data_IF_593588269349
#
_entry.id   IF_593588269349
#
_cell.length_a   1.000
_cell.length_b   1.000
_cell.length_c   1.000
_cell.angle_alpha   90.00
_cell.angle_beta   90.00
_cell.angle_gamma   90.00
#
_symmetry.space_group_name_H-M   'P 1'
#
loop_
_entity.id
_entity.type
_entity.pdbx_description
1 polymer ?
#
# COMPACT_ATOMS: atom_id res chain seq x y z
N UNK A 1 24.55 -17.03 -10.57
CA UNK A 1 24.97 -17.41 -8.21
C UNK A 1 23.44 -16.39 -7.69
N UNK A 2 22.65 -16.74 -7.54
CA UNK A 2 21.46 -15.68 -6.41
C UNK A 2 22.05 -15.90 -5.05
N UNK A 3 23.04 -14.96 -5.04
CA UNK A 3 23.47 -15.02 -3.56
C UNK A 3 23.81 -12.95 -3.98
N UNK A 4 22.63 -12.03 -3.54
CA UNK A 4 22.66 -11.09 -3.24
C UNK A 4 23.79 -10.22 -2.59
N UNK A 5 24.41 -8.88 -3.20
CA UNK A 5 25.79 -8.88 -2.84
C UNK A 5 25.30 -7.17 -2.52
N UNK A 6 24.19 -6.88 -2.97
CA UNK A 6 23.46 -5.70 -1.89
C UNK A 6 22.25 -5.56 -1.93
N UNK A 7 21.53 -4.69 -0.88
CA UNK A 7 19.95 -4.64 -0.96
C UNK A 7 18.88 -4.54 -2.64
N UNK A 8 19.89 -3.37 -3.16
CA UNK A 8 18.92 -3.10 -4.98
C UNK A 8 18.58 -4.52 -5.42
N UNK A 9 20.10 -5.39 -5.25
CA UNK A 9 19.91 -6.92 -5.44
C UNK A 9 19.10 -7.75 -5.36
N UNK A 10 18.97 -7.76 -3.41
CA UNK A 10 18.07 -8.15 -3.00
C UNK A 10 16.36 -8.17 -3.21
N UNK A 11 16.16 -7.17 -3.53
CA UNK A 11 14.68 -6.40 -3.76
C UNK A 11 14.38 -6.55 -4.86
N UNK A 12 15.60 -6.45 -6.26
CA UNK A 12 14.82 -7.33 -7.62
C UNK A 12 14.89 -8.88 -7.46
N UNK A 13 15.55 -9.66 -6.81
CA UNK A 13 15.69 -11.16 -6.75
C UNK A 13 14.25 -11.94 -6.27
N UNK A 14 13.98 -11.01 -5.20
CA UNK A 14 12.87 -11.24 -4.53
C UNK A 14 11.54 -10.66 -5.78
N UNK A 15 11.74 -9.62 -6.33
CA UNK A 15 10.68 -9.21 -6.83
C UNK A 15 10.13 -10.32 -8.43
N UNK A 16 11.47 -10.52 -8.79
CA UNK A 16 11.19 -11.49 -10.19
C UNK A 16 10.85 -13.10 -9.36
N UNK A 17 11.11 -13.47 -8.01
CA UNK A 17 10.28 -14.75 -7.37
C UNK A 17 8.62 -14.62 -7.30
N UNK A 18 8.45 -12.98 -6.52
CA UNK A 18 7.04 -12.62 -6.36
C UNK A 18 6.02 -13.13 -7.15
N UNK A 19 6.89 -12.27 -8.62
CA UNK A 19 6.05 -12.07 -10.38
C UNK A 19 6.41 -13.29 -10.99
N UNK A 20 6.92 -14.52 -10.30
CA UNK A 20 6.84 -15.42 -11.00
C UNK A 20 6.13 -16.37 -10.64
N UNK A 21 6.06 -16.74 -8.83
CA UNK A 21 5.20 -17.30 -8.17
C UNK A 21 3.67 -17.01 -8.47
N UNK A 22 3.45 -15.44 -8.49
CA UNK A 22 1.73 -15.03 -8.87
C UNK A 22 1.48 -15.64 -10.29
N UNK A 23 2.35 -15.18 -11.14
CA UNK A 23 2.11 -15.22 -12.87
C UNK A 23 1.87 -16.90 -12.81
N UNK A 24 2.74 -17.82 -12.22
CA UNK A 24 2.08 -19.59 -11.92
C UNK A 24 1.03 -20.22 -11.40
N UNK A 25 0.86 -19.15 -10.65
CA UNK A 25 -0.15 -19.66 -9.63
C UNK A 25 -1.87 -18.96 -10.24
N UNK A 26 -1.83 -17.99 -11.04
CA UNK A 26 -3.05 -17.86 -12.43
C UNK A 26 -3.02 -17.89 -13.34
N UNK A 27 -1.92 -19.09 -13.56
CA UNK A 27 -2.38 -20.06 -15.13
C UNK A 27 -2.96 -21.02 -14.60
N UNK A 28 -3.08 -21.45 -13.36
CA UNK A 28 -2.93 -23.09 -13.04
C UNK A 28 -4.48 -22.77 -12.46
N UNK A 29 -5.10 -21.86 -11.57
CA UNK A 29 -6.13 -21.63 -10.76
C UNK A 29 -7.14 -20.83 -11.57
N UNK A 30 -8.54 -21.58 -11.20
CA UNK A 30 -9.43 -21.17 -12.00
C UNK A 30 -9.95 -20.38 -10.62
N UNK A 31 -10.17 -18.88 -11.61
CA UNK A 31 -10.66 -17.88 -10.31
C UNK A 31 -12.44 -17.02 -10.39
N UNK A 32 -13.23 -18.23 -9.93
CA UNK A 32 -14.37 -17.85 -10.22
C UNK A 32 -14.89 -16.52 -9.15
N UNK A 33 -15.98 -16.12 -9.82
CA UNK A 33 -16.14 -14.70 -8.31
C UNK A 33 -16.49 -15.09 -7.19
N UNK A 34 -16.86 -16.63 -6.63
CA UNK A 34 -17.68 -17.04 -5.54
C UNK A 34 -16.36 -17.40 -4.58
N UNK A 35 -15.25 -17.69 -5.43
CA UNK A 35 -13.76 -17.99 -4.67
C UNK A 35 -13.51 -16.76 -4.16
N UNK A 36 -13.21 -15.66 -4.86
CA UNK A 36 -12.69 -14.07 -4.99
C UNK A 36 -13.64 -13.90 -3.65
N UNK A 37 -15.06 -13.42 -4.11
CA UNK A 37 -15.91 -13.05 -2.78
C UNK A 37 -15.27 -13.66 -1.42
N UNK A 38 -15.75 -14.86 -1.03
CA UNK A 38 -15.20 -15.61 -0.27
C UNK A 38 -14.36 -15.05 0.53
N UNK A 39 -12.76 -15.38 -0.51
CA UNK A 39 -11.16 -14.77 0.33
C UNK A 39 -11.46 -13.14 0.34
N UNK A 40 -12.03 -12.44 -0.20
CA UNK A 40 -11.83 -11.24 -0.33
C UNK A 40 -12.79 -11.02 1.38
N UNK A 41 -13.49 -11.48 1.30
CA UNK A 41 -14.43 -11.09 2.87
C UNK A 41 -13.90 -11.81 3.96
N UNK A 42 -13.16 -13.31 3.75
CA UNK A 42 -12.62 -13.66 4.93
C UNK A 42 -11.60 -12.73 5.49
N UNK A 43 -10.64 -12.17 4.05
CA UNK A 43 -9.51 -11.40 4.30
C UNK A 43 -10.07 -9.84 4.95
N UNK A 44 -10.84 -9.61 4.43
CA UNK A 44 -11.23 -7.89 5.03
C UNK A 44 -12.04 -8.29 6.95
N UNK A 45 -12.43 -9.38 6.83
CA UNK A 45 -12.92 -9.44 8.63
C UNK A 45 -11.69 -10.21 9.21
N UNK A 46 -10.47 -10.66 9.22
CA UNK A 46 -9.19 -10.81 9.50
C UNK A 46 -8.44 -9.71 9.66
N UNK A 47 -8.42 -8.78 8.78
CA UNK A 47 -7.71 -7.65 8.97
C UNK A 47 -8.55 -6.64 9.68
N UNK A 48 -9.86 -6.79 9.88
CA UNK A 48 -10.83 -5.56 10.48
C UNK A 48 -10.59 -6.21 12.09
N UNK A 49 -10.58 -7.16 12.37
CA UNK A 49 -10.05 -7.61 13.34
C UNK A 49 -8.58 -7.64 14.47
N UNK A 50 -7.43 -7.93 13.30
CA UNK A 50 -6.10 -7.42 13.08
C UNK A 50 -6.30 -5.59 13.34
N UNK A 51 -6.61 -4.78 13.09
CA UNK A 51 -6.68 -3.77 13.52
C UNK A 51 -7.27 -3.01 14.66
N UNK A 52 -8.57 -3.99 14.81
CA UNK A 52 -9.26 -3.56 16.08
C UNK A 52 -8.70 -4.08 17.44
N UNK A 53 -7.90 -5.45 17.52
CA UNK A 53 -6.74 -5.94 18.65
C UNK A 53 -5.38 -4.82 18.57
N UNK A 54 -4.64 -4.77 17.75
CA UNK A 54 -4.07 -3.28 17.18
C UNK A 54 -4.73 -2.19 18.45
N UNK A 55 -5.85 -1.38 17.96
CA UNK A 55 -6.50 -0.34 18.80
C UNK A 55 -6.86 -0.52 20.68
N UNK A 56 -6.94 -2.23 20.77
CA UNK A 56 -7.18 -2.38 22.02
C UNK A 56 -6.28 -2.73 22.77
N UNK A 57 -4.98 -2.72 22.85
CA UNK A 57 -3.56 -2.61 22.91
C UNK A 57 -3.08 -1.35 23.12
N UNK A 58 -3.96 -0.10 22.11
CA UNK A 58 -3.45 1.10 22.59
C UNK A 58 -3.70 1.17 23.78
N UNK A 59 -4.94 0.56 24.46
CA UNK A 59 -5.37 1.20 25.59
C UNK A 59 -5.17 0.57 26.94
N UNK A 60 -4.31 -0.83 26.68
CA UNK A 60 -3.65 -1.36 27.46
C UNK A 60 -2.35 -1.10 28.43
N UNK A 61 -1.98 -0.93 29.71
CA UNK A 61 -0.64 -0.45 30.08
C UNK A 61 0.03 -2.35 29.83
N UNK A 62 1.69 -1.88 29.70
CA UNK A 62 2.25 -2.65 29.20
C UNK A 62 2.43 -3.39 27.95
N UNK A 63 1.21 -3.32 26.85
CA UNK A 63 1.06 -3.73 26.04
C UNK A 63 1.30 -2.89 24.51
N UNK A 64 0.99 -1.54 24.56
CA UNK A 64 0.74 -0.27 24.37
C UNK A 64 1.81 -0.01 23.10
N UNK A 65 3.02 -0.61 23.08
CA UNK A 65 4.50 -0.89 21.79
C UNK A 65 4.18 -1.86 20.99
N UNK A 66 3.27 -2.50 20.73
CA UNK A 66 3.11 -3.70 20.28
C UNK A 66 2.05 -2.45 18.67
N UNK A 67 2.79 -2.72 17.67
CA UNK A 67 2.12 -2.54 16.51
C UNK A 67 2.01 -3.58 15.13
N UNK A 68 0.88 -4.53 15.36
CA UNK A 68 1.16 -5.15 14.06
C UNK A 68 0.83 -5.14 12.49
N UNK A 69 -0.36 -3.82 12.43
CA UNK A 69 -0.94 -3.82 11.41
C UNK A 69 -0.08 -2.58 10.43
N UNK A 70 0.98 -1.78 11.11
CA UNK A 70 1.45 -0.69 10.42
C UNK A 70 1.65 -1.36 8.41
N UNK A 71 1.97 -2.75 8.81
CA UNK A 71 2.36 -3.19 7.08
C UNK A 71 1.05 -3.53 6.18
N UNK A 72 -0.17 -3.93 6.52
CA UNK A 72 -0.70 -4.26 6.13
C UNK A 72 -2.42 -3.22 5.88
N UNK A 73 -1.38 -2.03 5.37
CA UNK A 73 -2.81 -0.53 4.84
C UNK A 73 -3.33 -1.19 3.76
N UNK A 74 -1.92 -1.03 2.49
CA UNK A 74 -2.48 -1.67 1.43
C UNK A 74 -3.45 -3.05 1.57
N UNK A 75 -3.13 -3.83 1.63
CA UNK A 75 -3.65 -5.38 1.75
C UNK A 75 -5.29 -5.15 2.45
N UNK A 76 -5.30 -4.30 3.43
CA UNK A 76 -6.37 -3.50 3.53
C UNK A 76 -7.20 -2.94 2.57
N UNK A 77 -6.68 -2.24 1.71
CA UNK A 77 -7.49 -1.87 0.90
C UNK A 77 -8.01 -2.88 -0.69
N UNK A 78 -6.72 -3.36 -0.68
CA UNK A 78 -7.29 -4.47 -1.77
C UNK A 78 -7.96 -5.59 -1.38
N UNK A 79 -8.28 -6.02 0.22
CA UNK A 79 -8.91 -7.06 0.31
C UNK A 79 -10.80 -5.95 0.40
N UNK A 80 -10.71 -5.13 1.05
CA UNK A 80 -12.19 -4.34 1.08
C UNK A 80 -12.20 -4.23 -0.28
N UNK A 81 -11.74 -3.07 -1.03
CA UNK A 81 -12.25 -3.11 -2.68
C UNK A 81 -12.28 -3.93 -3.42
N UNK A 82 -11.94 -5.51 -3.25
CA UNK A 82 -11.70 -6.69 -3.87
C UNK A 82 -13.30 -7.51 -3.41
N UNK A 83 -13.70 -7.25 -2.12
CA UNK A 83 -14.43 -7.47 -1.60
C UNK A 83 -16.15 -6.72 -2.39
N UNK A 84 -16.37 -5.65 -2.18
CA UNK A 84 -16.85 -4.66 -2.20
C UNK A 84 -17.10 -4.52 -4.17
N UNK A 85 -16.17 -4.89 -5.08
CA UNK A 85 -16.00 -5.14 -6.32
C UNK A 85 -17.03 -6.34 -6.26
N UNK A 86 -16.60 -7.45 -5.97
CA UNK A 86 -17.34 -8.78 -5.96
C UNK A 86 -18.75 -8.64 -6.06
N UNK A 87 -19.16 -8.06 -4.67
CA UNK A 87 -20.55 -7.94 -3.87
C UNK A 87 -21.34 -7.40 -4.83
N UNK A 88 -20.99 -6.00 -5.84
CA UNK A 88 -20.94 -5.14 -6.89
C UNK A 88 -21.34 -5.61 -7.63
N UNK A 89 -20.78 -6.69 -8.20
CA UNK A 89 -20.74 -7.64 -9.26
C UNK A 89 -22.15 -8.58 -9.32
N UNK A 90 -22.24 -9.12 -8.00
CA UNK A 90 -23.70 -9.92 -7.85
C UNK A 90 -24.94 -9.20 -8.28
N UNK A 91 -24.76 -8.16 -7.89
CA UNK A 91 -26.11 -7.55 -8.27
C UNK A 91 -26.25 -7.12 -9.97
N UNK A 92 -25.15 -7.19 -10.61
CA UNK A 92 -25.27 -6.87 -11.93
C UNK A 92 -25.04 -8.30 -12.40
N UNK A 93 -25.52 -9.35 -12.06
CA UNK A 93 -26.11 -11.16 -12.27
C UNK A 93 -27.10 -11.68 -11.80
N UNK A 94 -27.91 -9.93 -11.01
CA UNK A 94 -29.40 -10.32 -10.59
C UNK A 94 -29.78 -11.23 -9.23
N UNK A 95 -28.06 -11.69 -8.71
CA UNK A 95 -27.76 -12.17 -7.43
C UNK A 95 -28.35 -10.93 -6.12
N UNK A 96 -29.27 -11.08 -5.19
CA UNK A 96 -29.58 -10.79 -4.04
C UNK A 96 -27.69 -10.34 -3.32
N UNK A 97 -27.95 -9.32 -3.12
CA UNK A 97 -25.94 -8.68 -2.59
C UNK A 97 -26.32 -7.73 -1.58
N UNK A 98 -27.71 -7.79 -1.25
CA UNK A 98 -27.77 -6.34 -0.28
C UNK A 98 -27.06 -6.08 1.18
N UNK A 99 -27.33 -7.64 1.80
CA UNK A 99 -26.57 -7.73 3.20
C UNK A 99 -25.02 -8.14 3.01
N UNK A 100 -24.48 -8.35 1.92
CA UNK A 100 -23.07 -8.39 1.48
C UNK A 100 -22.42 -7.27 1.37
N UNK A 101 -23.48 -6.56 0.99
CA UNK A 101 -22.80 -4.83 0.56
C UNK A 101 -22.57 -3.94 1.56
N UNK A 102 -23.97 -4.17 2.71
CA UNK A 102 -24.06 -3.82 3.86
C UNK A 102 -22.79 -4.12 4.93
N UNK A 103 -22.63 -5.49 4.91
CA UNK A 103 -21.47 -5.62 5.49
C UNK A 103 -20.37 -5.24 4.96
N UNK A 104 -19.33 -4.97 3.83
CA UNK A 104 -18.62 -4.47 3.46
C UNK A 104 -18.55 -3.06 3.92
N UNK A 105 -19.69 -2.39 4.15
CA UNK A 105 -19.80 -1.03 5.07
C UNK A 105 -19.26 -0.68 5.76
N UNK A 106 -20.00 -1.95 6.69
CA UNK A 106 -19.96 -1.89 8.34
C UNK A 106 -18.33 -2.04 8.55
N UNK A 107 -17.45 -3.25 7.80
CA UNK A 107 -16.13 -3.24 7.58
C UNK A 107 -15.16 -2.13 7.47
N UNK A 108 -15.89 -1.42 6.45
CA UNK A 108 -15.42 -0.64 6.37
C UNK A 108 -14.74 0.76 7.47
N UNK A 109 -15.86 1.19 7.94
CA UNK A 109 -16.20 1.98 9.02
C UNK A 109 -14.93 1.46 10.29
N UNK A 110 -15.36 0.17 10.80
CA UNK A 110 -14.25 -0.56 11.82
C UNK A 110 -13.31 -0.91 11.30
N UNK A 111 -12.65 -0.61 9.64
CA UNK A 111 -11.00 -0.37 9.49
C UNK A 111 -10.29 1.02 9.61
N UNK A 112 -11.79 1.66 9.11
CA UNK A 112 -11.31 3.35 9.61
C UNK A 112 -10.93 3.84 9.99
N UNK A 113 -11.88 3.41 11.45
CA UNK A 113 -11.67 4.25 13.17
C UNK A 113 -10.23 3.25 13.46
N UNK A 114 -10.22 2.09 13.26
CA UNK A 114 -9.19 1.37 14.09
C UNK A 114 -7.73 2.13 13.50
N UNK A 115 -7.69 1.99 12.19
CA UNK A 115 -6.50 1.98 11.77
C UNK A 115 -6.39 3.63 11.49
N UNK A 116 -7.11 4.38 11.43
CA UNK A 116 -6.94 5.83 12.09
C UNK A 116 -6.48 5.73 13.05
N UNK A 117 -7.08 5.32 14.10
CA UNK A 117 -6.43 5.46 15.83
C UNK A 117 -5.02 4.98 15.76
N UNK A 118 -4.85 3.78 14.97
CA UNK A 118 -3.39 3.15 15.07
C UNK A 118 -2.21 3.97 14.72
N UNK A 119 -3.13 4.20 13.01
CA UNK A 119 -1.53 4.29 11.73
C UNK A 119 -1.98 5.63 10.61
N UNK A 120 -1.00 7.04 11.50
CA UNK A 120 -0.81 8.07 10.93
C UNK A 120 -0.82 8.44 9.49
N UNK A 121 -0.33 7.45 8.43
CA UNK A 121 -0.51 7.70 7.59
C UNK A 121 -1.59 6.63 6.72
N UNK A 122 -2.52 6.03 7.58
CA UNK A 122 -3.38 4.52 7.07
C UNK A 122 -4.89 5.45 7.04
N UNK A 123 -5.51 6.68 7.25
CA UNK A 123 -6.51 6.93 6.81
C UNK A 123 -6.77 7.79 5.00
N UNK A 124 -4.92 8.54 5.20
CA UNK A 124 -5.01 8.77 3.79
C UNK A 124 -5.02 7.89 2.70
N UNK A 125 -4.27 6.84 2.64
CA UNK A 125 -4.35 5.32 2.12
C UNK A 125 -5.59 4.95 1.80
N UNK A 126 -6.74 4.86 2.89
CA UNK A 126 -7.63 4.22 3.01
C UNK A 126 -8.76 4.68 2.02
N UNK A 127 -8.68 6.05 2.43
CA UNK A 127 -9.64 7.02 1.77
C UNK A 127 -9.21 7.38 0.21
N UNK A 128 -8.23 7.52 -0.02
CA UNK A 128 -7.49 7.00 -1.25
C UNK A 128 -7.81 5.81 -2.18
N UNK A 129 -7.63 4.90 -1.40
CA UNK A 129 -8.16 3.72 -1.89
C UNK A 129 -9.55 3.69 -2.55
N UNK A 130 -10.38 4.01 -1.16
CA UNK A 130 -11.87 3.60 -1.66
C UNK A 130 -12.16 5.15 -2.76
N UNK A 131 -11.86 6.23 -2.67
CA UNK A 131 -11.77 6.76 -3.71
C UNK A 131 -11.37 6.18 -5.71
N UNK A 132 -9.95 5.97 -5.46
CA UNK A 132 -9.82 4.96 -6.93
C UNK A 132 -10.66 4.05 -7.04
N UNK A 133 -10.80 3.12 -6.00
CA UNK A 133 -11.76 1.88 -5.98
C UNK A 133 -12.94 2.18 -6.55
N UNK A 134 -14.01 3.10 -6.07
CA UNK A 134 -14.92 3.42 -6.15
C UNK A 134 -14.98 3.89 -7.62
N UNK A 135 -13.81 4.57 -8.65
CA UNK A 135 -14.00 5.41 -9.76
C UNK A 135 -13.90 4.07 -10.85
N UNK A 136 -13.11 3.27 -10.41
CA UNK A 136 -12.59 1.72 -11.24
C UNK A 136 -13.97 1.31 -11.36
N UNK A 137 -14.31 0.85 -10.15
CA UNK A 137 -15.65 0.23 -9.96
C UNK A 137 -16.97 0.91 -11.23
N UNK A 138 -16.93 2.07 -11.02
CA UNK A 138 -17.98 2.99 -11.19
C UNK A 138 -17.45 2.93 -12.95
N UNK A 139 -16.62 3.22 -13.72
CA UNK A 139 -15.95 3.20 -14.98
C UNK A 139 -16.75 1.41 -15.51
N UNK A 140 -16.25 0.57 -14.85
CA UNK A 140 -16.25 -1.11 -15.26
C UNK A 140 -17.93 -1.27 -15.20
N UNK A 141 -18.93 -0.75 -14.56
CA UNK A 141 -20.52 -1.06 -14.42
C UNK A 141 -21.43 -0.19 -15.19
N UNK A 142 -20.54 0.50 -15.52
CA UNK A 142 -21.24 1.90 -16.37
C UNK A 142 -22.30 2.36 -14.92
N UNK A 143 -22.07 2.19 -13.90
CA UNK A 143 -23.21 2.93 -13.25
C UNK A 143 -22.53 4.18 -12.71
N UNK A 144 -23.34 5.13 -12.81
CA UNK A 144 -23.32 6.70 -12.31
C UNK A 144 -22.17 6.61 -11.57
N UNK A 145 -21.29 7.45 -11.06
CA UNK A 145 -20.06 7.33 -10.15
C UNK A 145 -21.14 8.67 -9.10
N UNK A 146 -20.87 7.70 -7.71
CA UNK A 146 -21.98 7.92 -6.99
C UNK A 146 -20.76 8.50 -5.66
N UNK A 147 -19.78 9.23 -6.82
CA UNK A 147 -18.58 10.46 -6.37
C UNK A 147 -19.11 12.32 -6.51
N UNK A 148 -19.88 12.68 -6.01
CA UNK A 148 -20.28 14.20 -6.56
C UNK A 148 -19.32 15.16 -5.66
N UNK A 149 -19.26 16.18 -6.16
CA UNK A 149 -18.61 17.29 -5.86
C UNK A 149 -18.62 17.57 -3.90
N UNK A 150 -19.94 17.23 -3.84
CA UNK A 150 -20.77 17.55 -2.59
C UNK A 150 -20.64 16.59 -1.21
N UNK A 151 -20.22 15.54 -1.76
CA UNK A 151 -19.38 14.35 -0.95
C UNK A 151 -17.87 13.86 -0.85
N UNK A 152 -17.47 14.37 -1.93
CA UNK A 152 -15.78 14.61 -1.85
C UNK A 152 -15.64 16.11 -0.88
N UNK A 153 -16.61 17.11 -0.83
CA UNK A 153 -16.45 18.29 0.42
C UNK A 153 -16.68 16.94 1.95
N UNK A 154 -17.93 16.37 1.63
CA UNK A 154 -18.00 16.21 3.15
C UNK A 154 -17.43 14.85 3.75
N UNK A 155 -16.63 14.30 2.76
CA UNK A 155 -15.41 13.48 3.15
C UNK A 155 -14.16 14.51 4.09
N UNK A 156 -13.84 15.60 2.96
CA UNK A 156 -13.07 16.31 3.35
C UNK A 156 -13.50 16.82 4.86
N UNK A 157 -14.60 16.95 5.32
CA UNK A 157 -14.87 18.25 6.37
C UNK A 157 -15.14 17.01 7.47
N UNK A 158 -15.66 16.04 7.30
CA UNK A 158 -15.92 14.64 8.03
C UNK A 158 -13.98 14.53 8.20
N UNK A 159 -13.17 14.67 7.61
CA UNK A 159 -11.15 14.35 7.71
C UNK A 159 -11.01 15.54 8.79
N UNK A 160 -11.60 16.89 8.24
CA UNK A 160 -11.41 17.72 9.10
C UNK A 160 -11.82 17.89 10.47
N UNK A 161 -12.80 17.24 10.84
CA UNK A 161 -13.60 17.34 12.09
C UNK A 161 -13.09 16.23 13.11
N UNK A 162 -12.64 15.21 12.13
CA UNK A 162 -12.15 14.53 13.03
C UNK A 162 -10.55 14.36 13.48
N UNK A 163 -9.95 15.46 12.40
CA UNK A 163 -8.59 16.26 12.77
C UNK A 163 -8.90 17.05 14.07
N UNK A 164 -9.87 17.67 14.31
CA UNK A 164 -10.18 18.71 15.31
C UNK A 164 -10.75 18.17 16.69
N UNK A 165 -11.28 17.12 16.36
CA UNK A 165 -12.04 15.99 17.67
C UNK A 165 -10.40 15.39 18.39
N UNK A 166 -9.85 14.69 17.75
CA UNK A 166 -8.66 14.24 18.11
C UNK A 166 -7.48 15.26 18.54
N UNK A 167 -7.26 16.24 18.36
CA UNK A 167 -6.72 17.22 19.13
C UNK A 167 -7.17 17.90 19.79
N UNK A 168 -8.48 17.42 20.07
CA UNK A 168 -9.57 18.40 21.70
C UNK A 168 -9.00 17.28 22.57
N UNK A 169 -9.53 15.59 22.26
CA UNK A 169 -8.99 14.79 23.18
C UNK A 169 -7.63 14.63 23.49
N UNK A 170 -6.51 14.84 22.59
CA UNK A 170 -5.26 15.21 23.07
C UNK A 170 -4.87 15.72 24.05
N UNK A 171 -5.68 17.08 24.57
CA UNK A 171 -5.25 18.13 25.10
C UNK A 171 -6.21 17.76 26.21
N UNK A 172 -7.60 17.10 26.58
CA UNK A 172 -8.13 17.10 27.50
C UNK A 172 -7.73 15.60 28.47
N UNK A 173 -7.15 14.85 27.58
CA UNK A 173 -6.83 13.52 28.20
C UNK A 173 -4.92 13.62 28.45
N UNK A 174 -4.37 14.93 27.83
CA UNK A 174 -2.50 15.08 28.11
C UNK A 174 -2.23 13.58 27.19
N UNK A 175 -3.04 13.01 26.44
CA UNK A 175 -2.51 12.30 25.06
C UNK A 175 -1.63 12.97 24.28
N UNK A 176 -0.32 13.25 24.40
CA UNK A 176 0.01 13.70 22.84
C UNK A 176 0.23 13.40 21.91
N UNK A 177 -0.01 11.98 21.88
CA UNK A 177 0.10 10.61 21.17
C UNK A 177 -0.75 10.87 20.07
N UNK A 178 -1.95 11.63 20.57
CA UNK A 178 -3.29 11.96 20.03
C UNK A 178 -3.16 13.00 18.83
N UNK A 179 -2.61 14.08 19.26
CA UNK A 179 -2.25 15.79 18.89
C UNK A 179 -2.02 15.53 16.84
N UNK A 180 -2.81 15.74 16.38
CA UNK A 180 -2.40 15.80 14.84
C UNK A 180 -1.61 17.07 14.71
N UNK A 181 -1.65 18.42 15.09
CA UNK A 181 -1.08 19.59 15.42
C UNK A 181 0.67 19.50 15.77
N UNK A 182 0.64 18.43 16.56
CA UNK A 182 2.06 17.96 16.82
C UNK A 182 2.96 17.21 16.21
N UNK A 183 2.20 16.37 15.12
CA UNK A 183 2.64 15.43 14.35
C UNK A 183 2.80 16.41 12.69
N UNK A 184 2.23 17.51 12.96
CA UNK A 184 2.78 18.16 11.49
C UNK A 184 4.02 19.21 11.66
N UNK A 185 3.96 19.25 13.30
CA UNK A 185 5.22 20.24 13.22
C UNK A 185 6.36 19.35 12.99
N UNK A 186 6.47 18.16 13.86
CA UNK A 186 7.36 16.71 13.98
C UNK A 186 7.74 16.79 12.37
N UNK A 187 7.00 16.51 11.66
CA UNK A 187 6.95 16.71 9.67
C UNK A 187 8.03 18.05 9.24
N UNK A 188 7.57 19.23 9.54
CA UNK A 188 8.78 20.48 9.29
C UNK A 188 9.54 20.54 10.00
N UNK A 189 9.94 20.13 11.34
CA UNK A 189 11.15 20.17 12.12
C UNK A 189 12.16 19.30 11.64
N UNK A 190 11.59 17.71 10.86
CA UNK A 190 12.89 16.70 10.54
C UNK A 190 12.89 16.50 8.83
N UNK A 191 12.01 16.86 8.14
CA UNK A 191 11.57 16.72 6.93
C UNK A 191 12.82 17.04 6.13
N UNK A 192 12.55 18.99 6.42
CA UNK A 192 13.14 19.98 5.69
C UNK A 192 15.53 19.93 5.64
N UNK A 193 15.43 19.35 6.64
CA UNK A 193 16.96 19.09 6.29
C UNK A 193 17.29 17.78 6.04
N UNK A 194 16.77 16.96 5.83
CA UNK A 194 16.75 16.00 5.06
C UNK A 194 16.56 15.88 3.72
N UNK A 195 15.60 16.65 3.16
CA UNK A 195 15.39 17.22 2.15
C UNK A 195 16.57 17.34 1.19
N UNK A 196 17.13 18.37 1.69
CA UNK A 196 17.95 19.26 0.93
C UNK A 196 19.33 18.67 1.05
N UNK A 197 19.77 17.65 2.29
CA UNK A 197 20.76 16.26 2.29
C UNK A 197 20.61 15.41 1.45
N UNK A 198 19.67 15.32 0.84
CA UNK A 198 19.15 13.71 -0.32
C UNK A 198 19.73 14.74 -1.58
N UNK A 199 18.83 15.98 -1.86
CA UNK A 199 18.81 16.97 -3.05
C UNK A 199 20.19 17.17 -3.93
N UNK A 200 21.10 17.20 -2.84
CA UNK A 200 22.62 17.86 -2.71
C UNK A 200 23.59 16.70 -2.99
N UNK A 201 23.26 15.38 -2.30
CA UNK A 201 24.28 14.23 -2.38
C UNK A 201 23.69 13.12 -3.37
N UNK A 202 22.40 13.23 -3.81
CA UNK A 202 21.98 12.26 -4.71
C UNK A 202 22.87 12.07 -6.10
N UNK A 203 23.11 11.17 -7.10
CA UNK A 203 24.12 10.96 -7.69
C UNK A 203 23.13 10.05 -8.72
N UNK A 204 23.61 9.93 -10.27
CA UNK A 204 22.91 9.04 -11.16
C UNK A 204 22.89 7.79 -10.58
N UNK A 205 24.13 7.14 -9.70
CA UNK A 205 23.67 5.54 -8.87
C UNK A 205 24.26 6.09 -7.55
N UNK A 206 23.57 5.75 -6.78
CA UNK A 206 23.24 5.87 -4.98
C UNK A 206 23.30 7.75 -4.83
N UNK A 207 24.57 7.49 -4.28
CA UNK A 207 24.57 8.96 -3.27
C UNK A 207 26.00 9.39 -3.19
N UNK A 208 26.44 10.48 -2.89
CA UNK A 208 28.15 10.84 -2.58
C UNK A 208 28.38 9.72 -1.37
N UNK A 209 29.39 9.01 -1.25
CA UNK A 209 30.18 8.57 -0.28
C UNK A 209 30.41 9.39 0.79
N UNK A 210 29.58 8.87 2.15
CA UNK A 210 30.17 10.05 3.33
C UNK A 210 28.74 10.70 3.40
N UNK A 211 27.58 10.49 2.84
CA UNK A 211 26.68 11.91 3.00
C UNK A 211 25.66 11.07 3.83
N UNK A 212 25.48 10.01 4.28
CA UNK A 212 24.78 9.50 5.21
C UNK A 212 24.64 9.60 6.49
N UNK A 213 23.67 9.54 7.38
CA UNK A 213 23.61 9.81 8.80
C UNK A 213 24.50 8.78 9.45
N UNK A 214 25.11 7.70 8.97
CA UNK A 214 26.58 7.06 9.54
C UNK A 214 27.83 8.15 9.20
N UNK A 215 28.12 8.67 8.38
CA UNK A 215 29.43 9.50 8.21
C UNK A 215 30.00 8.23 7.43
N UNK A 216 31.40 8.24 7.60
CA UNK A 216 32.11 7.14 6.87
C UNK A 216 32.16 5.86 6.72
N UNK A 217 30.84 5.22 6.99
CA UNK A 217 30.31 3.65 6.81
C UNK A 217 29.33 3.92 5.57
N UNK A 218 28.97 5.01 5.46
CA UNK A 218 28.33 5.26 3.93
C UNK A 218 28.51 4.94 2.52
N UNK A 219 28.13 3.74 1.74
CA UNK A 219 28.40 3.21 0.76
C UNK A 219 28.91 4.32 -0.86
N UNK A 220 27.70 4.47 -0.41
CA UNK A 220 27.42 5.49 -1.91
C UNK A 220 26.15 4.89 -2.79
N UNK A 221 25.45 3.98 -1.70
CA UNK A 221 24.38 3.65 -2.92
C UNK A 221 24.12 1.75 -2.02
N UNK A 222 22.64 1.69 -2.12
CA UNK A 222 22.23 0.66 -1.63
C UNK A 222 22.26 0.39 -0.16
N UNK A 223 22.19 1.33 0.72
CA UNK A 223 22.68 1.88 2.16
C UNK A 223 21.87 2.02 3.29
N UNK A 224 20.46 0.54 2.88
CA UNK A 224 19.22 0.14 3.62
C UNK A 224 18.48 1.20 3.92
N UNK A 225 18.31 2.45 2.90
CA UNK A 225 17.22 3.34 3.43
C UNK A 225 15.97 2.73 3.05
N UNK A 226 15.95 2.16 1.61
CA UNK A 226 15.15 0.72 1.85
C UNK A 226 15.72 -0.52 1.55
N UNK A 227 14.91 -1.68 2.26
CA UNK A 227 15.11 -2.46 2.63
C UNK A 227 14.01 -3.58 2.35
N UNK A 228 13.98 -4.88 2.24
CA UNK A 228 13.20 -5.77 2.72
C UNK A 228 13.24 -6.09 4.39
N UNK A 229 12.51 -6.99 4.60
CA UNK A 229 12.25 -7.23 6.21
C UNK A 229 13.66 -7.67 6.79
N UNK A 230 13.84 -7.03 7.67
CA UNK A 230 15.11 -7.25 8.28
C UNK A 230 15.28 -8.84 8.91
N UNK A 231 14.24 -9.43 8.98
CA UNK A 231 14.27 -10.57 9.27
C UNK A 231 14.61 -11.74 8.27
N UNK A 232 14.11 -11.23 6.57
CA UNK A 232 14.76 -11.86 5.89
C UNK A 232 16.43 -12.05 5.53
N UNK A 233 17.24 -10.63 5.86
CA UNK A 233 18.19 -10.52 5.63
C UNK A 233 19.23 -11.07 6.27
N UNK A 234 18.65 -11.52 8.07
CA UNK A 234 19.11 -12.04 8.58
C UNK A 234 18.96 -13.68 8.69
N UNK A 235 17.82 -13.84 8.18
CA UNK A 235 17.18 -15.12 7.88
C UNK A 235 18.54 -16.14 7.02
N UNK A 236 18.69 -14.69 5.81
CA UNK A 236 19.65 -15.69 4.29
C UNK A 236 20.86 -15.16 4.71
N UNK A 237 21.61 -14.66 6.13
CA UNK A 237 22.81 -14.29 6.75
C UNK A 237 23.66 -13.62 5.41
N UNK A 238 22.73 -12.48 4.70
CA UNK A 238 23.29 -11.65 3.71
C UNK A 238 24.68 -10.72 4.25
N UNK A 239 25.73 -11.01 3.77
CA UNK A 239 26.39 -9.44 4.07
C UNK A 239 26.08 -8.00 4.24
N UNK A 240 24.90 -7.55 4.07
CA UNK A 240 24.46 -6.70 4.02
C UNK A 240 24.47 -5.53 5.33
N UNK A 241 24.58 -3.96 4.73
CA UNK A 241 25.06 -3.24 5.88
C UNK A 241 23.72 -3.25 6.81
N UNK A 242 24.01 -3.28 8.21
CA UNK A 242 22.15 -3.21 8.90
C UNK A 242 21.66 -2.13 9.31
N UNK A 243 21.87 -0.51 8.51
CA UNK A 243 21.38 0.12 8.81
C UNK A 243 19.65 0.45 9.19
N UNK A 244 19.08 -0.40 8.51
CA UNK A 244 17.41 -0.86 8.73
C UNK A 244 17.23 -0.55 10.51
N UNK A 245 18.16 -1.43 11.42
CA UNK A 245 17.94 -1.67 12.33
C UNK A 245 18.41 -0.19 13.45
N UNK A 246 18.83 0.86 12.77
CA UNK A 246 18.91 2.14 13.28
C UNK A 246 17.59 3.00 13.18
N UNK A 247 17.23 2.55 12.41
CA UNK A 247 15.87 3.73 11.83
C UNK A 247 14.95 3.05 12.49
N UNK A 248 14.63 1.67 13.18
CA UNK A 248 13.35 1.41 13.82
C UNK A 248 13.73 1.70 14.57
N UNK A 249 15.09 2.02 15.44
CA UNK A 249 15.13 2.18 17.05
C UNK A 249 15.42 3.80 17.43
N UNK A 250 15.27 4.48 16.65
CA UNK A 250 15.35 6.26 16.07
C UNK A 250 14.05 6.66 15.37
N UNK A 251 13.04 6.05 15.21
CA UNK A 251 11.59 6.02 14.61
C UNK A 251 11.65 7.75 14.27
N UNK A 252 12.38 8.60 14.86
CA UNK A 252 11.34 10.08 14.98
C UNK A 252 12.61 10.79 14.40
N UNK A 253 13.73 10.26 14.67
CA UNK A 253 14.92 11.58 14.02
C UNK A 253 15.67 10.86 12.73
N UNK A 254 15.31 10.31 11.93
CA UNK A 254 16.03 9.99 10.80
C UNK A 254 14.71 9.49 9.82
N UNK A 255 14.38 9.90 8.45
CA UNK A 255 13.67 9.55 7.51
C UNK A 255 12.69 8.63 7.42
N UNK A 256 11.64 9.38 8.08
CA UNK A 256 9.93 8.77 8.28
C UNK A 256 9.03 9.43 7.44
N UNK A 257 9.10 10.65 7.24
CA UNK A 257 8.36 11.93 6.74
C UNK A 257 9.18 12.34 4.88
N UNK A 258 9.82 12.20 4.82
CA UNK A 258 10.64 11.69 3.28
C UNK A 258 10.12 11.46 2.47
N UNK A 259 9.46 11.76 1.01
CA UNK A 259 8.51 11.22 0.37
C UNK A 259 9.82 10.19 -0.37
N UNK A 260 8.97 9.08 -0.82
CA UNK A 260 9.78 7.60 -1.15
C UNK A 260 10.52 7.92 -2.97
N UNK A 261 10.13 8.98 -3.32
CA UNK A 261 11.00 9.64 -4.60
C UNK A 261 12.62 10.00 -4.21
N UNK A 262 12.74 10.55 -2.70
CA UNK A 262 13.84 10.85 -2.34
C UNK A 262 14.86 9.83 -1.83
N UNK A 263 13.90 9.15 -1.18
CA UNK A 263 14.38 7.47 -0.39
C UNK A 263 15.15 7.04 -1.36
N UNK A 264 14.43 6.32 -2.81
CA UNK A 264 14.41 5.24 -3.53
C UNK A 264 15.72 6.47 -4.64
N UNK A 265 15.67 7.51 -4.67
CA UNK A 265 16.95 8.38 -5.09
C UNK A 265 18.02 8.65 -4.71
N UNK A 266 17.93 8.41 -3.38
CA UNK A 266 19.25 8.39 -2.33
C UNK A 266 19.45 7.17 -2.50
N UNK A 267 18.96 6.29 -2.25
CA UNK A 267 19.59 4.50 -2.21
C UNK A 267 20.18 4.10 -3.31
N UNK A 268 19.48 4.73 -4.47
CA UNK A 268 19.47 3.78 -5.56
C UNK A 268 19.94 4.53 -7.09
N UNK A 269 20.25 6.32 -6.61
CA UNK A 269 20.39 7.42 -7.49
C UNK A 269 19.23 7.42 -8.68
N UNK A 270 19.07 8.35 -9.48
CA UNK A 270 18.22 8.82 -10.30
C UNK A 270 17.86 8.19 -11.53
N UNK A 271 18.45 6.65 -11.89
CA UNK A 271 18.24 5.73 -12.58
C UNK A 271 17.26 4.97 -11.62
N UNK A 272 17.67 4.31 -10.38
CA UNK A 272 16.54 3.42 -9.65
C UNK A 272 15.29 4.09 -9.42
N UNK A 273 15.08 5.30 -9.11
CA UNK A 273 14.01 6.61 -9.44
C UNK A 273 13.40 6.00 -10.67
N UNK A 274 13.92 6.40 -11.41
CA UNK A 274 13.33 6.43 -12.74
C UNK A 274 12.92 4.93 -13.52
N UNK A 275 13.39 4.11 -12.90
CA UNK A 275 13.17 2.40 -13.20
C UNK A 275 12.36 2.27 -12.21
N UNK A 276 11.79 2.62 -11.48
CA UNK A 276 10.48 2.60 -10.51
C UNK A 276 9.33 3.18 -10.88
N UNK A 277 9.41 4.47 -11.49
CA UNK A 277 8.71 5.44 -11.73
C UNK A 277 8.23 4.58 -13.16
N UNK A 278 8.95 4.12 -13.87
CA UNK A 278 8.70 3.69 -15.17
C UNK A 278 8.04 2.40 -14.98
N UNK A 279 8.34 1.56 -13.78
CA UNK A 279 7.42 0.18 -13.22
C UNK A 279 6.30 0.41 -12.93
N UNK A 280 5.89 1.55 -12.44
CA UNK A 280 5.15 1.90 -11.80
C UNK A 280 3.77 2.32 -12.67
N UNK A 281 4.32 3.18 -14.04
CA UNK A 281 3.60 3.36 -14.71
C UNK A 281 2.97 2.31 -16.05
N UNK A 282 3.72 1.07 -15.69
CA UNK A 282 3.92 0.00 -16.68
C UNK A 282 2.54 -0.32 -16.38
N UNK A 283 2.81 -1.20 -15.15
CA UNK A 283 1.55 -1.75 -14.11
C UNK A 283 0.31 -0.94 -14.33
N UNK A 284 0.34 -0.13 -14.03
CA UNK A 284 -0.87 1.22 -13.73
C UNK A 284 -1.86 1.11 -15.18
N UNK A 285 -0.37 0.94 -16.25
CA UNK A 285 -1.57 1.18 -17.65
C UNK A 285 -1.61 -0.06 -17.75
N UNK A 286 -0.65 -1.01 -18.06
CA UNK A 286 -2.12 -2.82 -18.08
C UNK A 286 -2.80 -3.20 -17.31
N UNK A 287 -2.51 -2.34 -16.40
CA UNK A 287 -3.90 -3.44 -15.54
C UNK A 287 -5.02 -2.26 -15.89
N UNK A 288 -5.25 -0.99 -16.31
CA UNK A 288 -5.96 -0.09 -16.74
C UNK A 288 -6.44 -1.00 -18.33
N UNK A 289 -5.52 -1.02 -19.19
CA UNK A 289 -5.66 -1.80 -20.70
C UNK A 289 -6.40 -3.35 -19.98
N UNK A 290 -6.07 -4.18 -19.17
CA UNK A 290 -6.51 -5.30 -19.41
C UNK A 290 -8.07 -5.22 -18.61
N UNK A 291 -8.41 -4.05 -17.48
CA UNK A 291 -10.04 -3.58 -17.32
C UNK A 291 -10.79 -3.68 -17.98
N UNK A 292 -10.58 -2.42 -19.48
CA UNK A 292 -11.48 -2.85 -20.24
C UNK A 292 -11.55 -4.05 -21.36
N UNK A 293 -10.29 -4.63 -21.48
CA UNK A 293 -10.73 -6.13 -21.79
C UNK A 293 -11.87 -6.81 -21.65
N UNK A 294 -11.54 -6.78 -19.77
CA UNK A 294 -12.50 -8.12 -19.54
C UNK A 294 -13.56 -7.68 -19.36
N UNK A 295 -14.26 -6.10 -19.42
CA UNK A 295 -15.38 -5.19 -19.55
C UNK A 295 -15.95 -5.49 -20.80
N UNK A 296 -15.30 -5.28 -21.61
CA UNK A 296 -15.40 -5.69 -23.08
C UNK A 296 -16.32 -7.11 -23.31
N UNK A 297 -15.12 -7.73 -23.15
CA UNK A 297 -15.94 -9.14 -22.66
C UNK A 297 -17.15 -9.91 -21.88
N UNK A 298 -16.81 -8.98 -20.88
CA UNK A 298 -18.72 -9.00 -20.08
C UNK A 298 -19.65 -8.45 -20.97
N UNK A 299 -19.41 -7.48 -21.56
CA UNK A 299 -20.90 -6.67 -22.28
C UNK A 299 -20.59 -8.08 -23.55
N UNK A 300 -19.66 -8.57 -23.83
CA UNK A 300 -20.31 -9.29 -24.98
C UNK A 300 -20.88 -11.22 -24.47
N UNK A 301 -21.21 -10.56 -22.70
CA UNK A 301 -22.00 -12.20 -22.58
C UNK A 301 -21.23 -13.12 -21.94
N UNK A 302 -19.33 -12.85 -21.90
CA UNK A 302 -18.98 -13.80 -20.95
C UNK A 302 -18.27 -14.14 -19.71
N UNK A 303 -19.08 -14.89 -18.66
CA UNK A 303 -18.85 -14.46 -17.34
C UNK A 303 -17.50 -15.41 -16.73
N UNK A 304 -16.76 -15.89 -17.58
CA UNK A 304 -15.12 -16.73 -17.54
C UNK A 304 -13.99 -15.80 -16.47
N UNK A 305 -14.78 -14.19 -16.95
CA UNK A 305 -13.34 -13.19 -16.29
C UNK A 305 -14.18 -12.11 -14.91
N UNK A 306 -15.18 -12.65 -14.64
CA UNK A 306 -15.79 -11.92 -13.44
C UNK A 306 -15.07 -11.89 -12.26
N UNK A 307 -15.08 -12.83 -12.07
CA UNK A 307 -13.88 -12.67 -10.06
C UNK A 307 -12.71 -12.18 -11.03
N UNK A 308 -11.68 -12.38 -11.95
CA UNK A 308 -10.26 -11.59 -12.24
C UNK A 308 -10.91 -10.13 -12.66
N UNK A 309 -11.85 -9.81 -12.85
CA UNK A 309 -12.35 -8.08 -13.29
C UNK A 309 -12.19 -7.65 -11.88
N UNK A 310 -12.64 -8.68 -10.91
CA UNK A 310 -13.11 -7.93 -9.02
C UNK A 310 -12.16 -7.78 -8.67
N UNK A 311 -10.72 -8.98 -8.45
CA UNK A 311 -9.68 -9.10 -8.10
C UNK A 311 -8.95 -8.18 -8.60
N UNK A 312 -8.72 -7.68 -10.08
CA UNK A 312 -7.77 -6.54 -10.77
C UNK A 312 -8.21 -5.23 -10.18
N UNK A 313 -9.35 -4.99 -9.77
CA UNK A 313 -10.13 -3.88 -9.28
C UNK A 313 -9.59 -3.47 -8.27
N UNK A 314 -9.55 -4.87 -7.33
CA UNK A 314 -8.89 -4.36 -5.98
C UNK A 314 -7.47 -4.26 -5.91
N UNK A 315 -6.10 -5.14 -6.84
CA UNK A 315 -4.97 -5.01 -6.99
C UNK A 315 -4.05 -3.92 -7.56
N UNK A 316 -5.14 -3.22 -8.97
CA UNK A 316 -5.07 -2.34 -9.11
C UNK A 316 -5.09 -0.97 -8.18
N UNK A 317 -6.41 -1.12 -7.24
CA UNK A 317 -6.76 -0.02 -6.63
C UNK A 317 -5.43 0.24 -5.44
N UNK A 318 -5.50 -0.94 -4.88
CA UNK A 318 -4.44 -1.08 -3.39
C UNK A 318 -2.93 -0.44 -3.93
N UNK A 319 -2.74 -0.91 -5.23
CA UNK A 319 -1.15 -0.59 -5.54
C UNK A 319 -0.88 0.74 -6.29
N UNK A 320 -2.06 1.59 -6.53
CA UNK A 320 -2.07 3.01 -7.04
C UNK A 320 -1.84 3.59 -5.88
N UNK A 321 -2.88 3.38 -5.20
CA UNK A 321 -2.97 4.34 -3.71
C UNK A 321 -1.63 3.69 -2.95
N UNK A 322 -0.79 2.80 -2.93
CA UNK A 322 0.41 2.75 -2.03
C UNK A 322 1.46 3.25 -3.05
N UNK A 323 1.12 3.83 -4.30
CA UNK A 323 2.58 4.07 -5.05
C UNK A 323 2.34 5.44 -4.90
N UNK A 324 0.90 6.15 -4.70
CA UNK A 324 0.77 7.42 -4.74
C UNK A 324 1.23 8.07 -3.02
N UNK A 325 0.79 7.38 -2.34
CA UNK A 325 1.13 7.44 -0.67
C UNK A 325 2.77 7.27 -0.57
N UNK A 326 3.08 6.15 -0.89
CA UNK A 326 4.68 6.10 -0.55
C UNK A 326 5.59 6.72 -1.32
N UNK A 327 5.21 7.38 -2.41
CA UNK A 327 6.29 7.89 -3.71
C UNK A 327 6.11 9.34 -3.42
N UNK A 328 5.30 9.46 -2.59
CA UNK A 328 4.94 11.38 -2.91
C UNK A 328 4.66 11.75 -1.60
N UNK A 329 4.38 10.82 -0.40
CA UNK A 329 3.79 11.46 0.90
C UNK A 329 5.31 10.80 1.93
N UNK A 330 4.78 9.33 2.36
CA UNK A 330 6.09 8.58 3.32
C UNK A 330 6.59 7.67 2.62
N UNK A 331 7.84 7.14 2.55
CA UNK A 331 8.88 6.16 2.33
C UNK A 331 8.75 4.95 3.29
N UNK A 332 8.03 4.94 3.92
CA UNK A 332 7.84 4.44 5.02
C UNK A 332 6.69 3.09 4.66
N UNK A 333 5.74 3.73 3.04
CA UNK A 333 4.51 2.81 2.79
C UNK A 333 5.50 2.00 1.96
N UNK A 334 6.71 2.16 1.42
CA UNK A 334 7.49 1.18 0.94
C UNK A 334 8.42 0.69 1.55
N UNK A 335 8.30 0.53 2.41
CA UNK A 335 9.51 -0.07 3.02
C UNK A 335 9.46 -1.35 4.05
N UNK A 336 10.59 -2.20 3.70
CA UNK A 336 10.18 -3.57 5.03
C UNK A 336 9.02 -4.45 4.46
N UNK A 337 8.18 -4.82 5.21
CA UNK A 337 6.76 -5.66 4.93
C UNK A 337 5.95 -4.63 4.02
N UNK A 338 5.79 -3.49 4.66
CA UNK A 338 4.96 -3.04 3.14
C UNK A 338 5.64 -3.09 1.63
N UNK A 339 7.25 -3.08 1.60
CA UNK A 339 7.76 -3.06 0.38
C UNK A 339 7.22 -4.75 -0.26
N UNK A 340 7.44 -5.87 0.26
CA UNK A 340 6.56 -6.94 0.20
C UNK A 340 5.47 -6.85 -0.53
N UNK A 341 4.30 -6.43 -0.09
CA UNK A 341 3.19 -5.81 -0.06
C UNK A 341 2.76 -5.47 -1.65
N UNK A 342 3.53 -4.67 -1.76
CA UNK A 342 3.93 -3.84 -3.01
C UNK A 342 4.26 -4.75 -3.95
N UNK A 343 5.07 -5.53 -3.82
CA UNK A 343 5.56 -6.11 -4.71
C UNK A 343 4.51 -7.24 -5.42
N UNK A 344 3.48 -7.65 -3.84
CA UNK A 344 2.99 -8.12 -4.45
C UNK A 344 1.79 -7.73 -5.09
N UNK A 345 1.35 -6.95 -4.76
CA UNK A 345 0.16 -6.01 -5.83
C UNK A 345 0.60 -5.79 -6.54
N UNK A 346 1.44 -5.25 -6.98
CA UNK A 346 2.07 -5.47 -8.72
C UNK A 346 2.42 -6.76 -9.11
N UNK A 347 2.83 -7.66 -8.62
CA UNK A 347 2.91 -8.67 -9.17
C UNK A 347 1.47 -9.35 -9.44
N UNK A 348 -0.16 -9.28 -8.50
CA UNK A 348 -0.89 -9.30 -8.96
C UNK A 348 -1.68 -8.70 -10.26
N UNK A 349 -1.13 -7.28 -10.36
CA UNK A 349 -1.93 -6.56 -11.63
C UNK A 349 -1.31 -7.33 -12.68
N UNK A 350 0.19 -7.54 -12.60
CA UNK A 350 0.81 -8.16 -14.34
C UNK A 350 0.06 -9.21 -14.33
N UNK A 351 -0.30 -10.08 -13.35
CA UNK A 351 -0.41 -11.30 -13.65
C UNK A 351 -1.69 -11.84 -14.60
N UNK A 352 -2.59 -10.88 -15.10
CA UNK A 352 -3.72 -10.77 -15.35
C UNK A 352 -3.23 -10.29 -16.92
N UNK A 353 -2.08 -10.19 -17.43
CA UNK A 353 -1.71 -10.52 -19.06
C UNK A 353 -1.47 -11.75 -19.49
N UNK A 354 -0.91 -12.90 -19.07
CA UNK A 354 -1.57 -13.95 -19.10
C UNK A 354 -2.83 -14.37 -19.64
N UNK A 355 -3.67 -14.32 -18.74
CA UNK A 355 -5.26 -14.56 -18.80
C UNK A 355 -6.15 -14.24 -20.29
N UNK A 356 -5.68 -13.11 -20.68
CA UNK A 356 -6.16 -12.14 -22.37
C UNK A 356 -6.04 -13.07 -23.29
N UNK A 357 -4.79 -13.98 -23.55
CA UNK A 357 -3.76 -14.59 -24.47
C UNK A 357 -4.82 -16.24 -24.72
N UNK A 358 -5.45 -16.34 -23.59
CA UNK A 358 -6.30 -17.76 -23.59
C UNK A 358 -7.14 -17.84 -24.75
N UNK A 359 -7.34 -17.91 -25.64
CA UNK A 359 -8.26 -17.96 -26.88
C UNK A 359 -8.30 -19.78 -26.91
N UNK A 360 -8.96 -19.91 -26.38
CA UNK A 360 -9.76 -21.29 -26.51
C UNK A 360 -11.28 -21.23 -27.44
#
# INVERSE_FOLDING_TARGET
MLIAENHLQFIIEIAILIHAAVLLMFNIIIIPLSLVLFLSMVLTIIIAALFGIDTIFLFLPFVSHHEFTHPFGPLAVFAWVTFFSSASLLTELEIRSASIKTLAIILFFIIAVAGGMMHRSFLLLWLLGWFIGTLLISRSFKRTSQITLKRVFAVIAAGLAGFGLLEVLSRILNFTILSPLLRISRVEEFAMPSLVTVINNTTLWGHVPGSCYWGAKCLGGSDGYLTLPMNFVNMFTLPFPLFAGVLVVKKDAIDYMLPGIFGVAFDFGYLGLFALMTWVMIVTVTGLYILREYRSKRLGGSRNYIGREALLIGALTAFISQSIIGLFLFNRSFNGAAMIIYILLSALVVAHIMSIKRKV
#
